data_IF_670664467060
#
_entry.id   IF_670664467060
#
_cell.length_a   1.000
_cell.length_b   1.000
_cell.length_c   1.000
_cell.angle_alpha   90.00
_cell.angle_beta   90.00
_cell.angle_gamma   90.00
#
_symmetry.space_group_name_H-M   'P 1'
#
loop_
_entity.id
_entity.type
_entity.pdbx_description
1 polymer ?
#
# COMPACT_ATOMS: atom_id res chain seq x y z
N UNK A 1 -6.70 102.22 -136.64
CA UNK A 1 -7.70 101.83 -136.24
C UNK A 1 -7.94 100.55 -135.83
N UNK A 2 -6.98 98.91 -136.48
CA UNK A 2 -6.36 97.87 -135.94
C UNK A 2 -5.78 97.95 -134.42
N UNK A 3 -4.35 99.43 -134.08
CA UNK A 3 -3.71 99.13 -133.60
C UNK A 3 -4.55 98.94 -131.73
N UNK A 4 -6.10 99.86 -131.96
CA UNK A 4 -6.63 100.11 -130.72
C UNK A 4 -7.56 99.45 -130.45
N UNK A 5 -7.92 98.14 -131.61
CA UNK A 5 -8.36 97.06 -131.51
C UNK A 5 -7.90 95.76 -130.92
N UNK A 6 -6.40 95.84 -131.18
CA UNK A 6 -5.35 94.67 -130.35
C UNK A 6 -5.03 95.41 -129.06
N UNK A 7 -4.58 96.63 -128.76
CA UNK A 7 -4.82 97.37 -127.37
C UNK A 7 -5.68 97.26 -126.43
N UNK A 8 -6.90 96.97 -127.03
CA UNK A 8 -8.41 96.79 -125.89
C UNK A 8 -8.54 95.09 -125.89
N UNK A 9 -7.67 94.43 -127.32
CA UNK A 9 -8.19 92.59 -127.10
C UNK A 9 -6.97 92.35 -125.87
N UNK A 10 -6.11 93.13 -125.56
CA UNK A 10 -4.93 92.87 -125.28
C UNK A 10 -4.84 93.42 -123.78
N UNK A 11 -6.17 94.49 -123.66
CA UNK A 11 -6.38 94.95 -122.03
C UNK A 11 -7.61 94.36 -121.51
N UNK A 12 -8.64 93.62 -122.46
CA UNK A 12 -9.41 92.45 -121.50
C UNK A 12 -9.10 90.99 -121.31
N UNK A 13 -7.50 90.76 -121.91
CA UNK A 13 -6.83 89.59 -121.83
C UNK A 13 -6.29 89.76 -120.11
N UNK A 14 -5.34 91.06 -120.04
CA UNK A 14 -4.94 91.43 -119.12
C UNK A 14 -6.02 91.38 -117.70
N UNK A 15 -7.37 92.07 -118.18
CA UNK A 15 -8.67 91.75 -116.84
C UNK A 15 -8.86 90.79 -116.42
N UNK A 16 -9.10 89.72 -117.77
CA UNK A 16 -9.34 88.27 -117.06
C UNK A 16 -7.91 87.58 -116.64
N UNK A 17 -6.95 87.55 -116.79
CA UNK A 17 -6.07 87.41 -116.08
C UNK A 17 -5.68 87.80 -114.60
N UNK A 18 -6.01 89.21 -114.20
CA UNK A 18 -6.13 89.98 -113.49
C UNK A 18 -7.45 89.13 -112.22
N UNK A 19 -8.76 89.50 -112.95
CA UNK A 19 -9.66 88.39 -112.12
C UNK A 19 -9.85 87.36 -111.88
N UNK A 20 -8.68 86.51 -112.65
CA UNK A 20 -8.33 84.89 -112.32
C UNK A 20 -7.43 84.79 -111.46
N UNK A 21 -6.83 85.56 -111.32
CA UNK A 21 -5.68 85.24 -110.34
C UNK A 21 -6.19 86.27 -108.67
N UNK A 22 -7.15 86.91 -109.21
CA UNK A 22 -7.71 87.88 -108.04
C UNK A 22 -8.49 86.69 -107.27
N UNK A 23 -9.03 85.64 -108.13
CA UNK A 23 -10.41 84.66 -107.82
C UNK A 23 -9.47 83.07 -107.14
N UNK A 24 -8.05 83.36 -107.69
CA UNK A 24 -7.19 82.31 -107.23
C UNK A 24 -6.58 82.42 -106.13
N UNK A 25 -6.53 83.66 -105.74
CA UNK A 25 -5.96 84.21 -104.52
C UNK A 25 -7.16 84.65 -103.47
N UNK A 26 -8.32 84.71 -103.64
CA UNK A 26 -8.81 85.16 -102.50
C UNK A 26 -9.17 83.68 -102.13
N UNK A 27 -9.73 82.10 -103.45
CA UNK A 27 -9.43 81.55 -102.86
C UNK A 27 -8.56 80.23 -101.45
N UNK A 28 -7.64 80.60 -102.00
CA UNK A 28 -6.17 80.45 -100.78
C UNK A 28 -6.48 81.03 -99.67
N UNK A 29 -6.67 82.53 -99.80
CA UNK A 29 -6.72 83.25 -98.68
C UNK A 29 -8.17 82.66 -97.37
N UNK A 30 -9.21 82.11 -98.16
CA UNK A 30 -10.45 81.18 -97.80
C UNK A 30 -9.65 80.09 -97.09
N UNK A 31 -9.05 78.89 -97.77
CA UNK A 31 -8.44 78.16 -97.40
C UNK A 31 -7.64 77.82 -96.18
N UNK A 32 -6.70 79.39 -96.01
CA UNK A 32 -5.60 79.34 -95.17
C UNK A 32 -6.44 80.12 -93.85
N UNK A 33 -7.52 80.88 -94.13
CA UNK A 33 -8.38 81.05 -92.87
C UNK A 33 -9.00 80.09 -92.76
N UNK A 34 -9.74 78.64 -92.73
CA UNK A 34 -10.46 77.86 -92.71
C UNK A 34 -9.22 76.93 -92.30
N UNK A 35 -7.85 76.49 -92.28
CA UNK A 35 -6.95 75.83 -91.93
C UNK A 35 -6.91 76.67 -90.09
N UNK A 36 -6.64 77.95 -90.34
CA UNK A 36 -6.18 78.98 -89.00
C UNK A 36 -7.51 78.64 -88.04
N UNK A 37 -8.53 78.80 -88.55
CA UNK A 37 -9.63 78.49 -87.78
C UNK A 37 -9.59 77.23 -87.13
N UNK A 38 -9.43 76.22 -87.58
CA UNK A 38 -9.34 74.45 -87.23
C UNK A 38 -8.07 74.68 -86.59
N UNK A 39 -6.78 74.70 -87.01
CA UNK A 39 -5.85 75.05 -85.69
C UNK A 39 -5.82 75.81 -84.65
N UNK A 40 -7.05 77.06 -84.34
CA UNK A 40 -7.33 77.50 -83.39
C UNK A 40 -7.97 76.83 -82.72
N UNK A 41 -9.05 76.06 -83.00
CA UNK A 41 -9.81 75.27 -82.26
C UNK A 41 -9.14 74.05 -81.72
N UNK A 42 -8.40 73.26 -82.43
CA UNK A 42 -7.42 72.22 -82.22
C UNK A 42 -6.23 72.93 -80.97
N UNK A 43 -6.34 73.69 -81.02
CA UNK A 43 -5.15 74.85 -79.70
C UNK A 43 -5.47 75.08 -78.81
N UNK A 44 -7.23 75.55 -78.95
CA UNK A 44 -7.59 75.41 -77.40
C UNK A 44 -8.93 74.53 -76.73
N UNK A 45 -8.41 73.26 -77.11
CA UNK A 45 -8.69 71.82 -76.19
C UNK A 45 -7.62 71.93 -76.03
N UNK A 46 -6.45 72.35 -76.03
CA UNK A 46 -5.17 71.39 -75.23
C UNK A 46 -5.42 72.14 -73.83
N UNK A 47 -5.61 73.34 -73.53
CA UNK A 47 -5.30 73.39 -72.43
C UNK A 47 -6.26 72.54 -71.08
N UNK A 48 -7.66 72.11 -71.40
CA UNK A 48 -8.50 71.56 -71.05
C UNK A 48 -8.08 70.17 -70.87
N UNK A 49 -7.28 69.45 -72.05
CA UNK A 49 -6.84 68.37 -71.50
C UNK A 49 -5.66 68.17 -70.87
N UNK A 50 -4.78 69.59 -70.79
CA UNK A 50 -3.81 69.30 -69.21
C UNK A 50 -4.25 69.58 -68.07
N UNK A 51 -5.49 70.23 -68.00
CA UNK A 51 -6.10 70.12 -66.86
C UNK A 51 -6.57 69.05 -65.92
N UNK A 52 -7.26 68.41 -66.95
CA UNK A 52 -7.54 66.80 -66.84
C UNK A 52 -6.70 65.96 -66.77
N UNK A 53 -5.36 65.90 -67.10
CA UNK A 53 -4.11 65.12 -66.90
C UNK A 53 -4.03 65.23 -65.18
N UNK A 54 -3.89 66.98 -65.52
CA UNK A 54 -3.55 67.39 -64.15
C UNK A 54 -3.76 66.94 -62.63
N UNK A 55 -4.99 66.98 -63.04
CA UNK A 55 -6.27 66.33 -62.01
C UNK A 55 -5.70 64.63 -61.62
N UNK A 56 -5.77 63.94 -63.10
CA UNK A 56 -5.93 62.85 -62.68
C UNK A 56 -4.39 62.32 -62.00
N UNK A 57 -3.41 62.89 -62.47
CA UNK A 57 -2.06 63.16 -61.57
C UNK A 57 -2.01 63.24 -59.96
N UNK A 58 -2.95 64.34 -59.79
CA UNK A 58 -3.19 64.24 -58.79
C UNK A 58 -4.25 63.33 -57.96
N UNK A 59 -5.06 62.74 -58.31
CA UNK A 59 -5.77 61.74 -57.89
C UNK A 59 -4.77 60.68 -57.34
N UNK A 60 -3.86 60.17 -58.56
CA UNK A 60 -3.58 58.85 -58.57
C UNK A 60 -2.23 59.17 -57.22
N UNK A 61 -1.63 60.56 -57.32
CA UNK A 61 -0.47 60.61 -55.99
C UNK A 61 -1.49 60.72 -54.45
N UNK A 62 -2.08 61.18 -54.87
CA UNK A 62 -3.23 60.88 -53.47
C UNK A 62 -3.46 59.21 -52.82
N UNK A 63 -3.84 58.64 -54.12
CA UNK A 63 -4.18 57.21 -53.67
C UNK A 63 -2.90 56.59 -53.76
N UNK A 64 -1.32 57.15 -54.18
CA UNK A 64 -0.29 56.65 -53.86
C UNK A 64 -0.02 56.98 -52.55
N UNK A 65 -0.47 57.65 -52.01
CA UNK A 65 0.05 57.99 -50.60
C UNK A 65 -0.83 57.17 -49.59
N UNK A 66 -2.21 57.34 -50.01
CA UNK A 66 -3.23 56.18 -49.03
C UNK A 66 -2.54 54.50 -49.04
N UNK A 67 -2.26 54.61 -50.08
CA UNK A 67 -1.25 53.02 -49.98
C UNK A 67 0.18 52.84 -49.62
N UNK A 68 0.80 53.92 -49.64
CA UNK A 68 1.73 53.59 -48.46
C UNK A 68 1.75 53.50 -47.14
N UNK A 69 0.46 54.46 -46.53
CA UNK A 69 0.30 54.42 -45.39
C UNK A 69 -0.18 53.03 -44.80
N UNK A 70 -1.10 52.94 -45.62
CA UNK A 70 -1.66 51.33 -45.24
C UNK A 70 -0.73 50.10 -45.44
N UNK A 71 0.48 49.92 -46.41
CA UNK A 71 1.22 49.13 -46.08
C UNK A 71 2.07 49.63 -44.73
N UNK A 72 2.89 51.03 -44.50
CA UNK A 72 3.47 50.99 -43.38
C UNK A 72 2.80 50.01 -42.06
N UNK A 73 1.13 50.55 -42.13
CA UNK A 73 0.02 49.87 -40.70
C UNK A 73 0.27 48.60 -40.71
N UNK A 74 0.55 48.16 -42.13
CA UNK A 74 0.72 46.20 -42.39
C UNK A 74 1.67 45.60 -41.85
N UNK A 75 2.77 46.09 -42.15
CA UNK A 75 4.53 46.30 -41.87
C UNK A 75 4.05 45.93 -40.03
N UNK A 76 3.81 47.82 -39.55
CA UNK A 76 4.03 47.21 -37.71
C UNK A 76 2.93 46.29 -37.53
N UNK A 77 2.02 45.89 -38.24
CA UNK A 77 0.67 45.19 -37.75
C UNK A 77 1.77 43.46 -37.34
N UNK A 78 2.14 43.18 -38.68
CA UNK A 78 2.97 41.94 -39.24
C UNK A 78 4.23 41.97 -37.40
N UNK A 79 4.76 43.05 -37.54
CA UNK A 79 5.75 43.06 -36.40
C UNK A 79 5.53 42.56 -34.99
N UNK A 80 4.24 43.70 -34.55
CA UNK A 80 3.29 43.13 -33.42
C UNK A 80 2.96 41.64 -33.76
N UNK A 81 2.42 41.01 -34.42
CA UNK A 81 2.16 39.58 -34.69
C UNK A 81 3.43 38.47 -34.43
N UNK A 82 4.60 39.19 -35.12
CA UNK A 82 5.71 38.36 -35.05
C UNK A 82 6.22 38.45 -33.72
N UNK A 83 6.14 39.51 -32.88
CA UNK A 83 6.57 39.35 -31.53
C UNK A 83 5.75 38.92 -30.89
N UNK A 84 4.30 38.70 -30.48
CA UNK A 84 3.67 38.04 -30.07
C UNK A 84 3.82 36.28 -30.09
N UNK A 85 3.76 35.91 -31.45
CA UNK A 85 4.31 34.41 -31.97
C UNK A 85 5.34 33.98 -31.19
N UNK A 86 6.70 35.02 -31.08
CA UNK A 86 7.90 34.85 -30.67
C UNK A 86 7.79 34.66 -28.68
N UNK A 87 6.79 35.60 -28.06
CA UNK A 87 6.69 35.01 -27.00
C UNK A 87 5.36 34.12 -26.35
N UNK A 88 4.62 33.58 -27.67
CA UNK A 88 3.75 32.87 -26.72
C UNK A 88 4.55 31.43 -27.35
N UNK A 89 5.86 31.11 -28.12
CA UNK A 89 7.00 29.76 -27.91
C UNK A 89 7.81 29.58 -27.04
N UNK A 90 7.66 31.09 -26.61
CA UNK A 90 8.61 30.70 -25.22
C UNK A 90 7.81 30.15 -24.12
N UNK A 91 6.61 30.56 -23.89
CA UNK A 91 5.28 30.18 -23.23
C UNK A 91 5.10 28.96 -23.47
N UNK A 92 4.97 28.65 -24.35
CA UNK A 92 4.91 26.87 -24.92
C UNK A 92 6.01 25.47 -24.56
N UNK A 93 7.16 26.15 -25.06
CA UNK A 93 8.29 25.68 -24.43
C UNK A 93 8.49 25.78 -22.74
N UNK A 94 8.04 26.59 -21.27
CA UNK A 94 7.59 26.54 -20.55
C UNK A 94 7.19 25.68 -20.01
N UNK A 95 5.84 25.27 -20.78
CA UNK A 95 4.81 24.56 -20.57
C UNK A 95 5.10 23.16 -20.92
N UNK A 96 5.68 23.06 -21.93
CA UNK A 96 6.66 21.80 -21.75
C UNK A 96 7.51 21.02 -21.68
N UNK A 97 8.12 21.91 -20.71
CA UNK A 97 9.24 21.28 -19.42
C UNK A 97 8.74 21.18 -18.26
N UNK A 98 7.65 22.29 -17.73
CA UNK A 98 6.67 21.90 -16.82
C UNK A 98 5.62 20.76 -16.94
N UNK A 99 5.33 19.99 -18.20
CA UNK A 99 4.69 18.91 -18.45
C UNK A 99 5.91 17.77 -18.01
N UNK A 100 7.39 17.91 -18.74
CA UNK A 100 7.62 16.93 -18.38
C UNK A 100 8.40 16.30 -16.86
N UNK A 101 8.52 17.44 -16.16
CA UNK A 101 8.80 17.68 -15.13
C UNK A 101 7.35 16.65 -13.89
N UNK A 102 6.61 16.88 -14.75
CA UNK A 102 5.32 16.41 -13.67
C UNK A 102 5.33 15.00 -14.11
N UNK A 103 5.45 14.63 -15.21
CA UNK A 103 5.50 13.38 -15.77
C UNK A 103 6.94 12.69 -15.03
N UNK A 104 8.20 12.94 -14.80
CA UNK A 104 9.13 12.75 -14.05
C UNK A 104 8.43 11.97 -12.69
N UNK A 105 8.16 13.24 -11.91
CA UNK A 105 7.08 13.34 -10.60
C UNK A 105 6.26 12.27 -10.41
N UNK A 106 5.33 11.92 -11.66
CA UNK A 106 4.15 10.42 -11.51
C UNK A 106 5.09 9.24 -11.80
N UNK A 107 6.13 9.03 -12.45
CA UNK A 107 6.58 7.94 -12.78
C UNK A 107 7.55 7.35 -11.91
N UNK A 108 8.13 8.83 -10.73
CA UNK A 108 8.73 8.42 -9.58
C UNK A 108 7.88 7.92 -8.31
N UNK A 109 6.41 8.07 -8.08
CA UNK A 109 5.30 8.02 -7.47
C UNK A 109 5.15 6.68 -7.72
N UNK A 110 4.66 6.23 -9.10
CA UNK A 110 4.25 5.09 -10.04
C UNK A 110 5.43 4.01 -9.08
N UNK A 111 7.00 4.31 -9.20
CA UNK A 111 8.00 3.56 -8.43
C UNK A 111 7.55 3.15 -6.74
N UNK A 112 7.29 4.27 -6.28
CA UNK A 112 7.11 4.49 -4.52
C UNK A 112 5.90 3.45 -4.02
N UNK A 113 4.86 3.48 -5.40
CA UNK A 113 3.67 2.84 -5.13
C UNK A 113 3.95 1.44 -5.16
N UNK A 114 5.05 0.94 -6.13
CA UNK A 114 5.11 -0.67 -6.31
C UNK A 114 5.88 -0.95 -5.19
N UNK A 115 7.24 -0.41 -4.67
CA UNK A 115 7.62 -0.95 -4.01
C UNK A 115 6.92 -1.00 -2.51
N UNK A 116 6.05 0.19 -2.30
CA UNK A 116 4.98 -0.65 -0.78
C UNK A 116 4.25 -1.29 -1.27
N UNK A 117 3.23 -1.48 -2.57
CA UNK A 117 3.34 -2.37 -2.62
C UNK A 117 3.32 -4.24 -2.41
N UNK A 118 5.15 -3.69 -3.20
CA UNK A 118 5.91 -5.63 -2.78
C UNK A 118 6.15 -5.59 -1.02
N UNK A 119 6.07 -4.21 -0.81
CA UNK A 119 6.51 -4.08 1.12
C UNK A 119 5.54 -4.90 1.73
N UNK A 120 4.06 -4.54 1.28
CA UNK A 120 2.68 -4.71 1.86
C UNK A 120 2.58 -6.78 1.65
N UNK A 121 3.11 -7.36 0.38
CA UNK A 121 2.85 -8.69 0.35
C UNK A 121 4.00 -9.34 1.17
N UNK A 122 5.15 -8.69 1.03
CA UNK A 122 5.90 -9.55 2.35
C UNK A 122 5.65 -9.63 3.68
N UNK A 123 4.78 -8.28 4.14
CA UNK A 123 4.36 -8.26 5.74
C UNK A 123 3.44 -9.15 5.78
N UNK A 124 2.30 -9.17 4.66
CA UNK A 124 1.55 -10.18 4.73
C UNK A 124 1.79 -11.48 4.61
N UNK A 125 2.67 -11.99 3.82
CA UNK A 125 3.44 -13.49 4.23
C UNK A 125 3.60 -13.43 5.69
N UNK A 126 4.62 -12.51 6.27
CA UNK A 126 4.94 -12.86 7.41
C UNK A 126 3.88 -12.50 8.60
N UNK A 127 3.16 -11.82 8.56
CA UNK A 127 1.58 -12.22 8.88
C UNK A 127 1.55 -13.65 9.02
N UNK A 128 1.10 -14.01 7.91
CA UNK A 128 0.79 -15.51 7.68
C UNK A 128 1.77 -16.86 8.55
N UNK A 129 2.27 -16.57 8.58
CA UNK A 129 4.07 -17.38 9.21
C UNK A 129 3.41 -16.85 10.76
N UNK A 130 4.15 -15.86 11.13
CA UNK A 130 3.71 -15.86 12.64
C UNK A 130 1.84 -16.25 13.39
N UNK A 131 0.99 -16.16 12.21
CA UNK A 131 -0.14 -16.80 12.50
C UNK A 131 0.20 -18.26 12.62
N UNK A 132 0.45 -18.87 11.95
CA UNK A 132 0.39 -20.33 11.88
C UNK A 132 1.70 -20.91 13.40
N UNK A 133 2.75 -19.85 13.37
CA UNK A 133 3.31 -20.00 14.97
C UNK A 133 2.56 -20.17 15.42
N UNK A 134 1.97 -18.83 16.08
CA UNK A 134 0.90 -18.71 17.11
C UNK A 134 0.05 -19.97 17.51
N UNK A 135 -0.77 -20.46 16.50
CA UNK A 135 -1.58 -21.56 16.35
C UNK A 135 -0.99 -22.74 16.99
N UNK A 136 0.12 -23.24 16.31
CA UNK A 136 1.14 -24.41 17.32
C UNK A 136 1.23 -24.24 18.08
N UNK A 137 1.56 -22.96 19.16
CA UNK A 137 2.35 -22.71 20.17
C UNK A 137 0.84 -23.07 21.09
N UNK A 138 -0.31 -22.26 20.59
CA UNK A 138 -1.40 -22.40 21.42
C UNK A 138 -2.07 -23.87 21.75
N UNK A 139 -1.82 -24.79 20.58
CA UNK A 139 -2.11 -26.12 20.68
C UNK A 139 -1.13 -26.93 21.57
N UNK A 140 0.11 -26.73 21.35
CA UNK A 140 1.11 -26.85 22.26
C UNK A 140 0.95 -26.88 23.96
N UNK A 141 0.88 -25.37 23.64
CA UNK A 141 0.45 -25.31 25.04
C UNK A 141 -1.11 -25.88 26.14
N UNK A 142 -2.00 -25.76 25.44
CA UNK A 142 -3.67 -27.24 25.59
C UNK A 142 -2.67 -28.19 25.63
N UNK A 143 -2.20 -29.01 24.56
CA UNK A 143 -1.49 -29.91 25.23
C UNK A 143 -0.75 -30.28 26.70
N UNK A 144 -0.08 -29.52 26.93
CA UNK A 144 0.85 -29.60 28.20
C UNK A 144 0.11 -29.39 29.51
N UNK A 145 -0.65 -28.52 28.90
CA UNK A 145 -1.97 -28.41 30.24
C UNK A 145 -2.92 -29.11 30.73
N UNK A 146 -3.49 -29.66 29.35
CA UNK A 146 -3.77 -31.27 29.61
C UNK A 146 -3.54 -32.45 30.45
N UNK A 147 -2.03 -32.44 29.66
CA UNK A 147 -1.04 -33.17 30.33
C UNK A 147 -0.84 -33.40 31.65
N UNK A 148 -0.61 -32.33 32.35
CA UNK A 148 -0.13 -31.45 33.70
C UNK A 148 -1.46 -31.61 34.50
N UNK A 149 -2.53 -31.43 34.24
CA UNK A 149 -3.58 -31.26 34.95
C UNK A 149 -3.77 -33.10 35.19
N UNK A 150 -4.08 -33.65 34.45
CA UNK A 150 -3.54 -35.40 34.28
C UNK A 150 -2.32 -36.07 35.11
N UNK A 151 -1.66 -35.03 35.37
CA UNK A 151 -0.64 -35.56 36.52
C UNK A 151 -0.80 -35.17 37.52
N UNK A 152 -1.43 -34.30 38.49
CA UNK A 152 -1.92 -33.70 39.03
C UNK A 152 -2.73 -34.49 39.85
N UNK A 153 -3.85 -34.87 38.71
CA UNK A 153 -4.50 -35.99 38.99
C UNK A 153 -4.33 -36.93 39.66
N UNK A 154 -3.77 -37.37 38.95
CA UNK A 154 -2.58 -39.04 39.33
C UNK A 154 -1.74 -39.19 40.42
N UNK A 155 -1.18 -37.65 40.62
CA UNK A 155 -0.23 -37.60 41.89
C UNK A 155 -1.16 -37.19 43.25
N UNK A 156 -2.34 -36.16 42.72
CA UNK A 156 -2.90 -36.52 44.19
C UNK A 156 -3.64 -37.92 44.92
N UNK A 157 -3.95 -38.42 43.23
CA UNK A 157 -4.80 -40.01 43.72
C UNK A 157 -3.85 -40.69 44.72
N UNK A 158 -2.64 -41.20 44.20
CA UNK A 158 -1.79 -41.42 44.81
C UNK A 158 -1.34 -40.89 46.38
N UNK A 159 -1.25 -39.84 46.34
CA UNK A 159 -0.94 -39.50 47.42
C UNK A 159 -2.12 -39.43 48.68
N UNK A 160 -3.41 -39.68 48.05
CA UNK A 160 -4.36 -40.31 48.98
C UNK A 160 -4.38 -41.49 49.08
N UNK A 161 -4.12 -42.20 48.42
CA UNK A 161 -4.08 -43.87 48.93
C UNK A 161 -2.88 -44.12 49.45
N UNK A 162 -1.78 -43.69 49.77
CA UNK A 162 -0.59 -43.45 50.54
C UNK A 162 -1.21 -42.74 51.94
N UNK A 163 -2.23 -41.51 52.20
CA UNK A 163 -2.45 -41.06 52.88
C UNK A 163 -3.22 -42.36 54.02
N UNK A 164 -4.26 -42.91 53.19
CA UNK A 164 -4.56 -43.86 53.71
C UNK A 164 -4.54 -45.14 54.32
N UNK A 165 -3.63 -45.51 53.25
CA UNK A 165 -2.78 -46.44 53.98
C UNK A 165 -1.62 -46.26 55.02
N UNK A 166 -1.28 -44.79 54.91
CA UNK A 166 -0.34 -44.48 56.03
C UNK A 166 -0.97 -44.67 57.70
N UNK A 167 -2.74 -44.19 57.34
CA UNK A 167 -3.52 -44.12 58.41
C UNK A 167 -4.05 -45.73 58.54
N UNK A 168 -4.38 -46.61 58.00
CA UNK A 168 -4.01 -48.01 58.30
C UNK A 168 -3.29 -48.32 59.35
N UNK A 169 -1.96 -48.38 58.35
CA UNK A 169 -0.59 -48.40 59.31
C UNK A 169 -0.40 -48.14 60.37
N UNK A 170 -0.77 -46.85 61.21
CA UNK A 170 -0.78 -45.75 62.45
C UNK A 170 -1.85 -46.71 63.06
N UNK A 171 -3.12 -47.27 62.33
CA UNK A 171 -4.06 -48.18 63.14
C UNK A 171 -3.56 -49.42 63.76
N UNK A 172 -3.20 -49.82 63.19
CA UNK A 172 -2.10 -51.27 62.90
C UNK A 172 -1.14 -51.29 64.21
N UNK A 173 -0.22 -49.77 64.27
CA UNK A 173 0.98 -49.67 65.12
C UNK A 173 0.45 -49.18 66.49
N UNK A 174 -1.17 -48.82 66.98
CA UNK A 174 -1.58 -48.47 68.15
C UNK A 174 -1.34 -49.29 69.10
N UNK A 175 -1.44 -50.89 68.49
CA UNK A 175 -1.29 -51.96 69.75
C UNK A 175 -0.02 -51.55 70.26
N UNK A 176 1.16 -51.28 69.74
CA UNK A 176 2.78 -51.59 69.95
C UNK A 176 3.01 -50.62 70.79
N UNK A 177 2.51 -49.18 70.10
CA UNK A 177 2.92 -48.28 70.68
C UNK A 177 2.39 -48.10 72.25
N UNK A 178 1.51 -49.02 72.36
CA UNK A 178 0.64 -48.45 73.95
C UNK A 178 1.19 -49.89 74.70
N UNK A 179 1.47 -50.79 74.00
CA UNK A 179 2.27 -51.75 74.78
C UNK A 179 4.33 -51.64 75.11
N UNK A 180 4.38 -51.08 74.22
CA UNK A 180 5.57 -49.93 74.67
C UNK A 180 5.94 -48.72 75.66
N UNK A 181 4.77 -47.63 75.45
CA UNK A 181 4.98 -46.25 76.40
C UNK A 181 4.02 -47.14 77.78
N UNK A 182 3.49 -48.12 77.94
CA UNK A 182 3.04 -48.36 79.32
C UNK A 182 4.16 -49.14 80.03
N UNK A 183 5.08 -49.30 79.60
CA UNK A 183 6.44 -50.54 79.93
C UNK A 183 6.27 -51.73 80.11
N UNK A 184 5.52 -52.05 79.24
CA UNK A 184 4.83 -53.91 79.15
C UNK A 184 5.70 -54.79 78.27
N UNK A 185 6.86 -54.03 77.40
CA UNK A 185 6.91 -55.30 76.64
C UNK A 185 8.33 -54.00 76.23
N UNK A 186 9.52 -55.23 76.28
CA UNK A 186 10.81 -54.77 75.18
C UNK A 186 10.82 -55.07 73.89
N UNK A 187 11.68 -54.39 73.41
CA UNK A 187 12.01 -53.86 71.67
C UNK A 187 11.99 -55.77 71.14
N UNK A 188 11.98 -56.60 71.78
CA UNK A 188 11.92 -58.05 70.91
C UNK A 188 11.03 -58.74 71.19
N UNK A 189 10.12 -58.24 72.45
CA UNK A 189 8.60 -58.51 72.71
C UNK A 189 7.59 -57.87 71.43
N UNK A 190 7.99 -56.37 71.28
CA UNK A 190 7.21 -55.48 70.46
C UNK A 190 7.39 -56.24 69.02
N UNK A 191 8.30 -56.63 68.53
CA UNK A 191 8.66 -56.79 67.31
C UNK A 191 7.78 -58.22 66.52
N UNK A 192 7.90 -59.13 67.74
CA UNK A 192 7.11 -60.75 67.99
C UNK A 192 5.22 -60.31 67.57
N UNK A 193 4.90 -58.93 68.44
CA UNK A 193 3.68 -58.89 68.87
C UNK A 193 3.46 -58.88 67.10
N UNK A 194 4.15 -57.25 66.44
CA UNK A 194 3.65 -56.76 65.19
C UNK A 194 3.68 -58.26 64.13
N UNK A 195 4.35 -58.86 64.35
CA UNK A 195 4.31 -60.13 63.31
C UNK A 195 3.32 -60.78 63.27
N UNK A 196 2.58 -60.72 64.66
CA UNK A 196 1.65 -61.57 65.15
C UNK A 196 -0.17 -61.55 64.72
N UNK A 197 0.00 -59.45 64.93
CA UNK A 197 -0.81 -58.77 64.92
C UNK A 197 -0.93 -58.24 63.61
N UNK A 198 -0.17 -58.53 62.66
CA UNK A 198 -0.49 -58.54 61.32
C UNK A 198 -1.20 -59.52 60.42
N UNK A 199 -1.41 -60.87 60.87
CA UNK A 199 -2.14 -61.90 60.88
C UNK A 199 -3.30 -61.93 61.05
N UNK A 200 -4.14 -62.14 60.71
CA UNK A 200 -5.79 -61.64 61.14
C UNK A 200 -6.26 -63.65 61.78
N UNK A 201 -5.28 -64.57 61.34
CA UNK A 201 -5.51 -65.98 61.57
C UNK A 201 -4.12 -66.18 62.28
N UNK A 202 -3.87 -65.72 62.96
CA UNK A 202 -2.42 -66.00 64.11
C UNK A 202 -1.47 -66.38 62.83
N UNK A 203 -0.07 -66.87 63.61
CA UNK A 203 1.19 -67.70 63.25
C UNK A 203 1.53 -68.40 63.90
N UNK A 204 2.00 -69.58 63.22
CA UNK A 204 2.62 -70.58 63.61
C UNK A 204 4.11 -69.90 63.73
N UNK A 205 4.91 -71.31 65.08
CA UNK A 205 6.33 -70.78 65.70
C UNK A 205 7.22 -70.49 64.40
N UNK A 206 7.21 -71.77 63.10
CA UNK A 206 7.90 -71.16 61.55
C UNK A 206 7.70 -69.88 60.98
N UNK A 207 6.42 -69.63 60.62
CA UNK A 207 6.40 -68.40 60.15
C UNK A 207 6.58 -67.04 61.06
N UNK A 208 6.71 -67.09 62.47
CA UNK A 208 7.18 -66.12 63.00
C UNK A 208 8.18 -66.09 62.91
N UNK A 209 9.23 -66.70 63.04
CA UNK A 209 10.30 -66.88 62.87
C UNK A 209 10.96 -66.30 61.48
N UNK A 210 10.32 -66.75 60.40
CA UNK A 210 10.87 -66.06 59.36
C UNK A 210 10.26 -64.83 58.89
N UNK A 211 9.30 -64.08 59.89
CA UNK A 211 8.96 -62.35 59.37
C UNK A 211 9.45 -61.64 60.36
N UNK A 212 10.43 -62.24 61.72
CA UNK A 212 10.96 -61.18 62.66
C UNK A 212 12.46 -61.23 62.39
N UNK A 213 13.02 -60.39 62.55
CA UNK A 213 14.39 -59.79 62.81
C UNK A 213 15.29 -60.46 63.78
N UNK A 214 14.93 -60.60 65.25
CA UNK A 214 15.06 -61.09 66.20
C UNK A 214 15.84 -62.56 65.94
N UNK A 215 17.40 -63.09 66.32
CA UNK A 215 17.39 -64.46 66.24
C UNK A 215 16.52 -65.70 66.17
N UNK A 216 16.55 -66.75 65.68
CA UNK A 216 15.09 -67.60 65.81
C UNK A 216 15.52 -68.29 67.01
N UNK A 217 16.74 -68.42 67.42
CA UNK A 217 16.64 -68.61 69.23
C UNK A 217 16.12 -67.97 70.29
N UNK A 218 16.31 -66.72 69.68
CA UNK A 218 15.38 -65.77 70.92
C UNK A 218 14.08 -65.81 70.86
N UNK A 219 13.63 -66.25 69.60
CA UNK A 219 12.31 -66.04 69.05
C UNK A 219 11.16 -66.72 69.99
N UNK A 220 11.60 -68.62 70.68
CA UNK A 220 10.59 -68.86 71.47
C UNK A 220 10.32 -68.70 72.62
N UNK A 221 11.59 -68.12 73.05
CA UNK A 221 11.26 -67.90 74.92
C UNK A 221 10.86 -65.95 74.85
N UNK A 222 10.84 -65.36 73.93
CA UNK A 222 9.75 -64.32 73.66
C UNK A 222 8.20 -64.32 73.15
N UNK A 223 7.71 -65.35 72.96
CA UNK A 223 7.11 -65.81 72.66
C UNK A 223 6.15 -66.60 73.66
N UNK A 224 6.65 -67.54 74.37
CA UNK A 224 6.70 -67.77 76.04
C UNK A 224 5.83 -66.60 76.86
N UNK A 225 6.98 -65.71 77.14
CA UNK A 225 6.69 -64.59 77.58
C UNK A 225 5.81 -63.51 77.44
N UNK A 226 5.30 -63.91 76.30
CA UNK A 226 4.14 -63.05 75.58
C UNK A 226 2.51 -63.70 75.75
N UNK A 227 2.94 -64.96 75.64
CA UNK A 227 1.83 -65.59 76.07
C UNK A 227 0.63 -65.41 77.45
N UNK A 228 2.14 -65.33 78.14
CA UNK A 228 1.77 -64.77 80.14
C UNK A 228 1.17 -63.30 79.72
N UNK A 229 1.35 -62.75 78.58
CA UNK A 229 1.19 -61.43 78.78
C UNK A 229 -0.16 -61.06 77.79
N UNK A 230 0.30 -61.40 76.98
CA UNK A 230 -0.98 -60.82 75.71
C UNK A 230 -1.02 -61.67 74.81
N UNK A 231 -0.89 -62.53 74.72
CA UNK A 231 -0.89 -63.72 73.35
C UNK A 231 -1.55 -64.75 73.91
N UNK A 232 -2.16 -65.19 72.68
CA UNK A 232 -2.84 -67.30 73.00
C UNK A 232 -2.29 -68.19 72.30
N UNK A 233 -1.85 -69.18 72.49
CA UNK A 233 -2.52 -70.15 71.98
C UNK A 233 -2.94 -71.11 71.43
N UNK A 234 -3.46 -70.98 70.01
CA UNK A 234 -4.22 -72.05 69.85
C UNK A 234 -3.36 -73.90 69.35
N UNK A 235 -3.82 -74.69 70.21
CA UNK A 235 -3.54 -75.67 70.17
C UNK A 235 -4.08 -76.77 68.76
N UNK A 236 -5.15 -75.87 68.04
CA UNK A 236 -5.75 -76.73 67.55
C UNK A 236 -5.10 -76.63 65.94
N UNK A 237 -4.67 -75.09 65.65
CA UNK A 237 -4.13 -74.89 64.58
C UNK A 237 -2.69 -74.58 64.79
N UNK A 238 -2.13 -74.86 65.80
CA UNK A 238 -0.77 -74.74 66.00
C UNK A 238 -0.22 -73.00 65.97
N UNK A 239 -1.28 -72.12 66.08
CA UNK A 239 -0.87 -70.59 66.05
C UNK A 239 -1.13 -69.52 67.16
N UNK A 240 -0.26 -68.96 67.54
CA UNK A 240 -0.01 -68.13 68.11
C UNK A 240 -1.04 -66.23 67.87
N UNK A 241 -1.76 -66.42 68.48
CA UNK A 241 -2.46 -65.04 68.46
C UNK A 241 -2.84 -63.84 69.48
N UNK A 242 -3.00 -62.72 69.16
CA UNK A 242 -2.87 -61.90 70.08
C UNK A 242 -4.20 -62.36 70.92
N UNK A 243 -4.66 -62.22 72.26
CA UNK A 243 -5.42 -62.26 73.15
C UNK A 243 -6.73 -61.86 72.90
N UNK A 244 -7.54 -62.43 72.45
CA UNK A 244 -8.81 -61.53 72.34
C UNK A 244 -9.49 -60.61 73.24
N UNK A 245 -9.08 -60.64 74.85
CA UNK A 245 -9.11 -60.04 76.00
C UNK A 245 -8.98 -58.68 76.18
N UNK A 246 -7.22 -58.94 75.30
CA UNK A 246 -6.68 -57.55 75.25
C UNK A 246 -6.85 -56.64 74.24
N UNK A 247 -8.00 -57.41 73.00
CA UNK A 247 -8.10 -56.69 71.68
C UNK A 247 -9.87 -56.35 72.17
N UNK A 248 -10.44 -56.46 73.07
CA UNK A 248 -11.72 -56.26 73.75
C UNK A 248 -11.43 -54.87 74.36
N UNK A 249 -10.11 -54.55 75.20
CA UNK A 249 -9.84 -53.87 76.31
C UNK A 249 -9.48 -52.00 75.09
N UNK A 250 -9.13 -52.24 74.03
CA UNK A 250 -8.29 -51.69 73.26
C UNK A 250 -9.30 -50.91 72.94
N UNK A 251 -10.26 -51.48 72.02
CA UNK A 251 -11.78 -51.32 71.55
C UNK A 251 -12.80 -50.26 72.40
N UNK A 252 -12.22 -50.56 73.77
CA UNK A 252 -13.47 -50.07 74.71
C UNK A 252 -12.60 -48.72 75.16
N UNK A 253 -11.61 -48.04 75.26
CA UNK A 253 -10.95 -46.95 75.86
C UNK A 253 -10.29 -45.66 74.66
N UNK A 254 -11.27 -45.97 73.54
CA UNK A 254 -10.86 -45.36 72.33
C UNK A 254 -12.27 -43.97 72.12
#
# INVERSE_FOLDING_TARGET
MQEVEQLRSHLDRIRESIDNLSNKLNNKINTIRSISSSTDEEINVIPGFFEELEKKENELNEEIKKLKEDLQNLVDNIQKTEEEISLNEVELQKLKEKENEKREEKDKIISEIAELKNKNILLDTQIEEKTKELETLTEQYSQVQINSKQQIEELTAKISALEEELKKAKEDNKLIVYLMDAGLMDVPEAEIISVIAASTDGLTLNEIKEKVSIPSVRVQPTLNNLLEKVLTYDARREKYQISSIVQEEMNNRS
#
